data_IF_525964094962
#
_entry.id   IF_525964094962
#
_cell.length_a   1.000
_cell.length_b   1.000
_cell.length_c   1.000
_cell.angle_alpha   90.00
_cell.angle_beta   90.00
_cell.angle_gamma   90.00
#
_symmetry.space_group_name_H-M   'P 1'
#
loop_
_entity.id
_entity.type
_entity.pdbx_description
1 polymer ?
#
# COMPACT_ATOMS: atom_id res chain seq x y z
N UNK A 1 -41.53 -48.88 50.85
CA UNK A 1 -40.15 -48.91 50.80
C UNK A 1 -40.22 -47.74 49.41
N UNK A 2 -40.28 -46.24 50.02
CA UNK A 2 -40.19 -45.47 48.93
C UNK A 2 -39.02 -44.32 48.97
N UNK A 3 -38.29 -44.35 47.33
CA UNK A 3 -37.28 -43.65 47.69
C UNK A 3 -37.25 -42.97 46.67
N UNK A 4 -37.25 -41.70 47.04
CA UNK A 4 -37.43 -39.66 46.96
C UNK A 4 -36.11 -39.65 46.24
N UNK A 5 -35.81 -39.21 44.84
CA UNK A 5 -35.37 -39.41 43.73
C UNK A 5 -35.06 -37.11 44.23
N UNK A 6 -33.83 -36.79 44.39
CA UNK A 6 -33.22 -35.88 44.76
C UNK A 6 -33.27 -34.93 43.43
N UNK A 7 -34.18 -34.22 42.49
CA UNK A 7 -33.29 -33.32 41.72
C UNK A 7 -32.69 -32.19 42.25
N UNK A 8 -31.69 -31.75 41.59
CA UNK A 8 -30.41 -30.79 40.97
C UNK A 8 -30.49 -30.06 40.35
N UNK A 9 -30.83 -28.53 40.50
CA UNK A 9 -31.14 -27.76 39.79
C UNK A 9 -29.58 -27.38 38.94
N UNK A 10 -29.42 -27.78 37.71
CA UNK A 10 -28.29 -27.12 36.85
C UNK A 10 -28.43 -25.57 36.54
N UNK A 11 -27.58 -25.17 37.35
CA UNK A 11 -27.32 -23.86 37.34
C UNK A 11 -26.59 -23.44 35.62
N UNK A 12 -27.29 -23.10 34.69
CA UNK A 12 -26.52 -22.53 33.51
C UNK A 12 -25.73 -21.37 33.76
N UNK A 13 -24.17 -21.61 34.08
CA UNK A 13 -23.28 -20.49 33.67
C UNK A 13 -23.33 -19.63 32.14
N UNK A 14 -24.12 -18.81 32.20
CA UNK A 14 -23.86 -18.00 31.44
C UNK A 14 -22.40 -17.35 31.05
N UNK A 15 -21.28 -17.82 30.77
CA UNK A 15 -20.20 -17.38 30.43
C UNK A 15 -20.19 -15.90 29.59
N UNK A 16 -20.57 -14.88 29.81
CA UNK A 16 -20.35 -13.52 28.83
C UNK A 16 -18.73 -13.40 28.16
N UNK A 17 -18.58 -14.14 27.38
CA UNK A 17 -17.29 -13.79 26.20
C UNK A 17 -17.39 -12.49 25.94
N UNK A 18 -17.05 -11.51 27.01
CA UNK A 18 -16.51 -9.98 26.38
C UNK A 18 -15.86 -10.41 25.15
N UNK A 19 -16.56 -9.72 24.26
CA UNK A 19 -15.71 -9.39 23.03
C UNK A 19 -14.98 -8.05 23.58
N UNK A 20 -13.54 -8.44 23.19
CA UNK A 20 -12.31 -7.70 23.43
C UNK A 20 -12.69 -6.94 21.97
N UNK A 21 -13.00 -6.15 21.79
CA UNK A 21 -12.75 -4.78 20.82
C UNK A 21 -11.34 -4.62 20.76
N UNK A 22 -10.32 -5.35 20.70
CA UNK A 22 -9.09 -4.75 20.10
C UNK A 22 -9.38 -3.07 19.67
N UNK A 23 -9.18 -2.07 20.10
CA UNK A 23 -9.09 -0.78 18.94
C UNK A 23 -8.08 -1.48 18.29
N UNK A 24 -8.85 -1.22 16.69
CA UNK A 24 -8.01 -0.60 15.80
C UNK A 24 -6.72 0.10 16.03
N UNK A 25 -5.35 -0.33 16.22
CA UNK A 25 -4.50 0.36 16.67
C UNK A 25 -4.37 1.29 15.54
N UNK A 26 -4.57 2.96 14.97
CA UNK A 26 -4.44 3.56 14.67
C UNK A 26 -2.78 3.49 14.53
N UNK A 27 -1.94 3.57 13.23
CA UNK A 27 -0.77 3.43 12.44
C UNK A 27 0.20 4.31 12.79
N UNK A 28 -0.30 5.04 14.49
CA UNK A 28 0.38 6.25 15.02
C UNK A 28 1.57 5.81 14.73
N UNK A 29 2.09 5.41 15.04
CA UNK A 29 3.84 4.86 14.68
C UNK A 29 4.40 5.26 14.05
N UNK A 30 3.68 4.82 12.79
CA UNK A 30 3.97 5.31 10.86
C UNK A 30 3.77 6.68 10.78
N UNK A 31 2.91 7.68 10.99
CA UNK A 31 2.26 8.76 11.26
C UNK A 31 3.24 9.44 12.16
N UNK A 32 4.14 9.35 12.74
CA UNK A 32 5.21 10.12 14.17
C UNK A 32 6.41 9.69 13.48
N UNK A 33 6.51 8.81 12.34
CA UNK A 33 8.04 8.98 11.81
C UNK A 33 7.63 9.74 10.55
N UNK A 34 6.54 9.50 9.44
CA UNK A 34 6.21 10.62 8.72
C UNK A 34 6.69 12.11 9.13
N UNK A 35 5.75 12.55 10.05
CA UNK A 35 5.65 13.39 10.72
C UNK A 35 7.49 13.88 10.86
N UNK A 36 8.15 13.17 11.30
CA UNK A 36 9.88 13.54 11.37
C UNK A 36 10.36 13.59 9.86
N UNK A 37 9.91 13.00 8.92
CA UNK A 37 10.67 13.17 7.78
C UNK A 37 11.29 13.73 7.19
N UNK A 38 12.33 14.21 7.05
CA UNK A 38 12.77 15.27 6.27
C UNK A 38 12.84 15.68 4.38
N UNK A 39 12.08 14.84 4.23
CA UNK A 39 12.07 14.30 2.51
C UNK A 39 10.90 15.20 2.18
N UNK A 40 10.54 15.78 0.79
CA UNK A 40 9.59 15.64 0.32
C UNK A 40 8.75 14.87 0.13
N UNK A 41 7.34 14.75 0.43
CA UNK A 41 6.75 13.68 0.43
C UNK A 41 5.00 14.82 -0.01
N UNK A 42 4.60 14.89 -1.34
CA UNK A 42 3.14 15.04 -1.71
C UNK A 42 2.05 14.30 -2.56
N UNK A 43 0.98 14.77 -2.40
CA UNK A 43 -0.57 14.06 -2.91
C UNK A 43 -0.37 14.96 -4.45
N UNK A 44 -0.23 13.82 -5.08
CA UNK A 44 -0.74 14.71 -6.51
C UNK A 44 -2.35 14.20 -7.34
N UNK A 45 -2.52 14.43 -8.61
CA UNK A 45 -3.29 14.20 -8.82
C UNK A 45 -2.98 13.81 -10.38
N UNK A 46 -3.19 11.91 -10.85
CA UNK A 46 -2.56 11.65 -11.79
C UNK A 46 -3.74 11.46 -13.11
N UNK A 47 -4.28 12.17 -14.38
CA UNK A 47 -5.41 11.86 -14.90
C UNK A 47 -5.13 11.31 -15.95
N UNK A 48 -5.77 9.99 -15.54
CA UNK A 48 -5.61 8.81 -16.98
C UNK A 48 -6.41 9.19 -18.08
N UNK A 49 -5.88 8.56 -19.01
CA UNK A 49 -6.76 8.55 -20.63
C UNK A 49 -8.48 8.28 -20.25
N UNK A 50 -8.99 7.64 -19.66
CA UNK A 50 -10.33 7.37 -19.35
C UNK A 50 -10.99 8.43 -18.66
N UNK A 51 -10.10 9.78 -18.39
CA UNK A 51 -10.75 10.48 -17.41
C UNK A 51 -10.86 10.77 -16.14
N UNK A 52 -10.40 9.46 -15.57
CA UNK A 52 -10.35 9.26 -13.96
C UNK A 52 -9.12 9.85 -13.91
N UNK A 53 -9.16 10.54 -12.45
CA UNK A 53 -8.22 11.00 -11.85
C UNK A 53 -8.02 10.20 -10.49
N UNK A 54 -6.41 9.78 -10.51
CA UNK A 54 -6.17 9.36 -9.31
C UNK A 54 -4.85 10.18 -8.80
N UNK A 55 -5.26 9.49 -7.47
CA UNK A 55 -4.68 10.06 -6.47
C UNK A 55 -3.95 9.28 -5.74
N UNK A 56 -2.15 10.31 -5.75
CA UNK A 56 -0.71 9.48 -6.13
C UNK A 56 0.01 10.35 -4.63
N UNK A 57 0.57 9.16 -3.51
CA UNK A 57 1.42 9.65 -3.12
C UNK A 57 2.64 9.65 -2.88
N UNK A 58 3.58 10.48 -3.44
CA UNK A 58 4.99 11.15 -4.14
C UNK A 58 5.66 11.34 -3.36
N UNK A 59 6.96 10.23 -3.28
CA UNK A 59 8.13 10.94 -2.38
C UNK A 59 9.68 11.08 -2.85
N UNK A 60 10.52 12.19 -2.62
CA UNK A 60 11.23 12.12 -3.83
C UNK A 60 12.74 12.11 -2.98
N UNK A 61 13.60 11.42 -3.45
CA UNK A 61 14.77 11.54 -2.62
C UNK A 61 15.62 12.52 -2.75
N UNK A 62 16.58 13.23 -1.72
CA UNK A 62 17.21 14.06 -1.44
C UNK A 62 18.81 14.02 -2.12
N UNK A 63 18.55 13.31 -3.69
CA UNK A 63 19.63 12.88 -4.33
C UNK A 63 20.31 14.07 -5.44
N UNK A 64 21.51 14.31 -6.08
CA UNK A 64 21.98 14.80 -6.79
C UNK A 64 21.57 14.47 -8.22
N UNK A 65 21.85 12.79 -8.44
CA UNK A 65 21.40 12.61 -9.77
C UNK A 65 20.07 12.25 -9.96
N UNK A 66 19.66 11.53 -10.90
CA UNK A 66 18.49 11.16 -11.18
C UNK A 66 18.32 10.05 -10.46
N UNK A 67 16.99 9.14 -10.14
CA UNK A 67 16.56 8.37 -9.29
C UNK A 67 15.46 8.03 -10.29
N UNK A 68 16.10 6.42 -10.27
CA UNK A 68 14.90 5.05 -10.01
C UNK A 68 13.43 5.36 -9.52
N UNK A 69 12.75 5.27 -10.42
CA UNK A 69 11.04 5.09 -10.21
C UNK A 69 10.59 3.98 -9.38
N UNK A 70 10.21 3.64 -8.41
CA UNK A 70 9.09 2.81 -7.73
C UNK A 70 7.81 2.89 -7.71
N UNK A 71 6.47 2.33 -8.47
CA UNK A 71 5.79 2.04 -8.29
C UNK A 71 5.40 1.17 -6.93
N UNK A 72 4.67 1.79 -5.80
CA UNK A 72 4.82 0.87 -4.85
C UNK A 72 3.04 1.03 -4.49
N UNK A 73 2.68 -0.55 -4.12
CA UNK A 73 1.48 -1.17 -4.38
C UNK A 73 1.38 -1.43 -3.03
N UNK A 74 0.32 -0.80 -2.36
CA UNK A 74 -0.02 -0.74 -0.40
C UNK A 74 -1.05 -2.31 -0.37
N UNK A 75 -0.93 -2.79 0.67
CA UNK A 75 -1.57 -3.53 1.08
C UNK A 75 -3.22 -3.60 1.11
N UNK A 76 -3.57 -4.36 1.33
CA UNK A 76 -5.44 -4.22 1.06
C UNK A 76 -5.96 -3.53 2.39
N UNK A 77 -5.42 -2.53 2.91
CA UNK A 77 -5.51 -1.48 3.98
C UNK A 77 -5.45 0.00 3.47
N UNK A 78 -5.57 -0.20 1.90
CA UNK A 78 -5.51 1.29 0.87
C UNK A 78 -4.10 1.65 1.29
N UNK A 79 -4.22 3.13 1.14
CA UNK A 79 -2.81 4.09 1.48
C UNK A 79 -3.22 4.27 2.32
N UNK A 80 -2.36 3.76 3.39
CA UNK A 80 -2.18 3.66 4.94
C UNK A 80 -0.97 4.90 5.14
N UNK A 81 -1.40 4.68 6.74
CA UNK A 81 0.06 5.84 7.20
C UNK A 81 1.69 4.96 7.10
N UNK A 82 1.45 3.33 7.45
CA UNK A 82 2.31 2.71 6.80
C UNK A 82 2.95 2.64 5.81
N UNK A 83 1.85 2.71 4.88
CA UNK A 83 2.33 2.27 3.34
C UNK A 83 2.86 3.69 2.57
N UNK A 84 2.59 5.00 3.53
CA UNK A 84 3.35 6.02 2.79
C UNK A 84 4.72 6.08 3.86
N UNK A 85 4.85 5.47 4.56
CA UNK A 85 6.16 5.61 5.18
C UNK A 85 7.08 4.60 4.73
N UNK A 86 6.73 3.37 4.53
CA UNK A 86 7.79 2.68 3.56
C UNK A 86 8.07 3.43 2.30
N UNK A 87 7.28 3.99 1.76
CA UNK A 87 7.36 4.79 0.27
C UNK A 87 8.19 5.87 0.75
N UNK A 88 8.48 6.87 1.73
CA UNK A 88 9.26 7.06 2.38
C UNK A 88 10.73 6.87 2.71
N UNK A 89 10.67 5.28 3.37
CA UNK A 89 12.14 5.01 3.44
C UNK A 89 12.91 4.46 2.50
N UNK A 90 11.80 4.14 1.22
CA UNK A 90 12.41 3.92 0.26
C UNK A 90 13.23 5.22 -0.71
N UNK A 91 12.66 6.46 -0.67
CA UNK A 91 12.91 7.91 -1.06
C UNK A 91 13.92 8.10 0.18
N UNK A 92 14.29 7.79 0.50
CA UNK A 92 15.28 7.90 2.08
C UNK A 92 16.65 6.92 1.04
N UNK A 93 16.28 5.47 0.45
CA UNK A 93 17.32 4.80 -0.08
C UNK A 93 17.80 5.54 -2.04
N UNK A 94 16.93 6.25 -1.68
CA UNK A 94 17.21 7.21 -2.88
C UNK A 94 16.73 6.71 -4.46
N UNK A 95 15.54 6.62 -4.35
CA UNK A 95 14.52 6.53 -5.38
C UNK A 95 13.26 7.07 -4.99
N UNK A 96 12.85 7.55 -6.19
CA UNK A 96 11.39 8.34 -6.16
C UNK A 96 10.29 7.21 -6.56
N UNK A 97 9.36 7.26 -5.18
CA UNK A 97 8.36 6.37 -5.25
C UNK A 97 7.00 7.01 -5.25
N UNK A 98 6.49 6.23 -5.93
CA UNK A 98 5.08 7.00 -6.95
C UNK A 98 4.22 6.02 -5.90
N UNK A 99 2.93 6.19 -5.17
CA UNK A 99 2.41 5.23 -4.61
C UNK A 99 0.83 5.43 -5.15
N UNK A 100 0.09 4.46 -5.81
CA UNK A 100 -1.17 5.54 -6.12
C UNK A 100 -2.01 5.15 -5.12
N UNK A 101 -3.16 5.98 -4.79
CA UNK A 101 -4.25 5.16 -3.99
C UNK A 101 -5.47 5.03 -4.67
N UNK A 102 -5.43 3.23 -5.00
CA UNK A 102 -6.18 2.62 -5.73
C UNK A 102 -7.93 2.53 -5.46
N UNK A 103 -7.67 3.41 -4.50
CA UNK A 103 -9.42 4.05 -3.82
C UNK A 103 -10.07 5.09 -4.65
N UNK A 104 -9.08 5.78 -5.47
CA UNK A 104 -9.72 6.73 -5.88
C UNK A 104 -10.94 7.32 -6.15
N UNK A 105 -11.61 8.12 -6.64
CA UNK A 105 -12.74 8.20 -6.92
C UNK A 105 -13.93 6.87 -6.60
N UNK A 106 -13.49 5.92 -5.25
CA UNK A 106 -14.32 5.07 -4.92
C UNK A 106 -14.69 5.63 -3.80
N UNK A 107 -15.84 5.02 -2.81
CA UNK A 107 -16.00 5.86 -1.50
C UNK A 107 -17.42 6.65 -1.92
N UNK A 108 -18.41 7.00 -0.43
CA UNK A 108 -18.99 7.83 -0.15
C UNK A 108 -18.80 9.21 -0.54
N UNK A 109 -19.50 10.06 -1.05
CA UNK A 109 -19.02 11.35 -1.47
C UNK A 109 -18.57 11.86 -0.16
N UNK A 110 -17.39 12.61 0.09
CA UNK A 110 -16.92 13.08 0.89
C UNK A 110 -18.08 14.76 1.01
N UNK A 111 -18.55 14.21 2.03
CA UNK A 111 -19.47 15.12 2.74
C UNK A 111 -18.88 16.56 3.14
N UNK A 112 -18.37 17.23 2.95
CA UNK A 112 -17.32 18.85 3.35
C UNK A 112 -18.61 19.17 4.30
N UNK A 113 -18.64 18.80 5.49
CA UNK A 113 -18.87 19.43 6.74
C UNK A 113 -17.91 20.38 6.74
N UNK A 114 -18.50 21.74 6.51
CA UNK A 114 -18.12 23.46 6.35
C UNK A 114 -18.01 22.93 8.31
N UNK A 115 -16.58 23.03 8.50
CA UNK A 115 -16.41 23.06 10.14
C UNK A 115 -15.15 24.32 10.43
N UNK A 116 -14.98 24.33 11.12
CA UNK A 116 -14.13 25.28 11.90
C UNK A 116 -13.23 26.89 10.24
N UNK A 117 -13.77 26.66 9.03
CA UNK A 117 -13.40 28.37 9.06
C UNK A 117 -14.12 29.21 9.75
N UNK A 118 -15.41 29.00 10.52
CA UNK A 118 -16.21 29.77 10.67
C UNK A 118 -15.43 30.11 12.57
N UNK A 119 -14.29 29.35 13.05
CA UNK A 119 -14.01 29.84 14.05
C UNK A 119 -13.02 30.59 14.41
N UNK A 120 -11.78 31.00 13.55
CA UNK A 120 -10.76 31.65 12.74
C UNK A 120 -10.79 33.23 12.09
N UNK A 121 -12.42 33.08 12.03
CA UNK A 121 -12.73 34.49 11.53
C UNK A 121 -12.97 35.79 12.35
N UNK A 122 -12.47 37.00 12.71
CA UNK A 122 -12.33 37.90 13.34
C UNK A 122 -14.00 38.50 13.09
N UNK A 123 -14.59 39.13 13.89
CA UNK A 123 -16.02 39.55 13.85
C UNK A 123 -15.90 40.67 12.89
N UNK A 124 -16.57 40.84 11.40
CA UNK A 124 -16.29 42.36 10.58
C UNK A 124 -15.34 42.24 9.37
N UNK A 125 -15.01 41.33 8.79
CA UNK A 125 -14.25 41.09 7.76
C UNK A 125 -15.66 40.71 6.70
N UNK A 126 -15.78 41.90 6.18
CA UNK A 126 -16.81 41.74 4.36
C UNK A 126 -15.81 41.08 3.91
N UNK A 127 -16.61 39.45 2.94
CA UNK A 127 -15.91 39.09 2.22
C UNK A 127 -14.67 39.52 0.68
N UNK A 128 -13.49 39.17 0.73
CA UNK A 128 -13.28 40.02 -0.50
C UNK A 128 -13.30 39.35 -1.75
N UNK A 129 -13.40 40.35 -3.21
CA UNK A 129 -13.95 39.75 -4.60
C UNK A 129 -12.75 38.51 -4.71
N UNK A 130 -13.57 37.28 -5.61
CA UNK A 130 -12.37 36.56 -5.78
C UNK A 130 -11.69 37.02 -7.33
N UNK A 131 -10.79 37.70 -7.07
CA UNK A 131 -9.77 37.89 -8.41
C UNK A 131 -9.48 36.43 -8.54
N UNK A 132 -9.04 36.15 -9.90
CA UNK A 132 -8.48 35.12 -10.39
C UNK A 132 -6.71 35.12 -10.09
N UNK A 133 -7.00 34.17 -8.96
CA UNK A 133 -5.38 33.85 -8.31
C UNK A 133 -4.46 33.13 -9.36
N UNK A 134 -3.46 33.32 -9.95
CA UNK A 134 -2.42 32.16 -10.22
C UNK A 134 -2.55 31.04 -9.66
N UNK A 135 -2.72 30.05 -9.53
CA UNK A 135 -2.11 28.61 -9.33
C UNK A 135 -1.04 28.65 -9.67
N UNK A 136 0.19 29.24 -8.36
CA UNK A 136 1.18 28.63 -8.46
C UNK A 136 1.56 27.81 -7.02
N UNK A 137 1.90 26.64 -6.96
CA UNK A 137 2.73 26.08 -6.15
C UNK A 137 1.22 24.91 -4.36
N UNK A 138 -0.04 25.24 -4.80
CA UNK A 138 -0.40 24.93 -3.90
C UNK A 138 -1.81 23.65 -3.83
N UNK A 139 -1.84 23.33 -5.43
CA UNK A 139 -2.65 22.72 -5.40
C UNK A 139 -3.68 21.27 -5.33
N UNK A 140 -2.29 20.59 -4.39
CA UNK A 140 -3.01 19.37 -3.99
C UNK A 140 -3.94 19.26 -2.90
N UNK A 141 -3.61 20.28 -1.79
CA UNK A 141 -4.79 19.70 -0.63
C UNK A 141 -6.33 20.39 -1.22
N UNK A 142 -6.05 21.36 -1.91
CA UNK A 142 -6.93 22.12 -2.43
C UNK A 142 -7.74 21.22 -3.49
N UNK A 143 -7.31 20.25 -4.26
CA UNK A 143 -7.70 19.49 -4.91
C UNK A 143 -8.00 18.36 -4.31
N UNK A 144 -7.64 17.62 -3.32
CA UNK A 144 -7.91 16.71 -2.36
C UNK A 144 -9.41 17.37 -1.97
N UNK A 145 -9.75 18.50 -1.39
CA UNK A 145 -11.37 18.19 -0.81
C UNK A 145 -11.83 18.37 -2.31
N UNK A 146 -11.94 18.11 -3.93
CA UNK A 146 -12.59 18.32 -4.64
C UNK A 146 -12.66 17.31 -4.82
N UNK A 147 -12.12 15.86 -5.34
CA UNK A 147 -12.03 14.98 -5.33
C UNK A 147 -12.55 13.87 -4.59
N UNK A 148 -14.16 13.42 -4.86
CA UNK A 148 -14.29 12.14 -4.00
C UNK A 148 -13.14 10.77 -4.27
N UNK A 149 -13.48 10.49 -3.19
CA UNK A 149 -13.02 9.18 -2.85
C UNK A 149 -11.81 9.10 -2.65
N UNK A 150 -10.76 7.55 -2.63
CA UNK A 150 -9.61 7.76 -1.74
C UNK A 150 -9.88 6.70 -0.33
N UNK A 151 -8.81 6.00 0.27
CA UNK A 151 -8.56 5.84 1.20
C UNK A 151 -9.06 6.00 2.47
N UNK A 152 -9.15 7.10 2.63
CA UNK A 152 -9.68 8.52 3.89
C UNK A 152 -11.04 8.41 3.45
N UNK A 153 -12.07 8.08 2.78
CA UNK A 153 -13.39 8.20 2.03
C UNK A 153 -13.90 7.64 3.12
N UNK A 154 -13.10 6.43 3.43
CA UNK A 154 -14.10 5.44 4.02
C UNK A 154 -14.43 5.47 5.10
N UNK A 155 -15.65 4.94 6.22
CA UNK A 155 -15.68 5.56 7.75
C UNK A 155 -14.81 4.07 8.39
N UNK A 156 -14.37 3.42 8.23
CA UNK A 156 -13.34 2.57 8.79
C UNK A 156 -12.47 1.43 7.88
N UNK A 157 -11.92 0.57 8.70
CA UNK A 157 -10.69 -0.44 7.70
C UNK A 157 -11.56 -1.55 7.66
N UNK A 158 -12.39 -1.83 7.60
CA UNK A 158 -13.54 -2.74 7.34
C UNK A 158 -14.29 -2.34 5.87
N UNK A 159 -14.26 -1.30 5.92
CA UNK A 159 -14.97 -0.96 4.48
C UNK A 159 -13.78 -0.87 3.73
N UNK A 160 -12.40 0.18 4.21
CA UNK A 160 -11.75 -0.04 3.07
C UNK A 160 -11.03 -1.27 2.77
N UNK A 161 -10.58 -2.52 3.50
CA UNK A 161 -10.49 -3.98 3.15
C UNK A 161 -11.79 -4.39 2.30
N UNK A 162 -13.12 -4.29 2.81
CA UNK A 162 -13.98 -4.60 1.37
C UNK A 162 -13.85 -4.19 0.07
N UNK A 163 -13.84 -2.66 0.14
CA UNK A 163 -13.06 -1.65 -1.64
C UNK A 163 -12.17 -2.00 -2.01
N UNK A 164 -11.42 -2.62 -1.57
CA UNK A 164 -9.68 -2.94 -1.85
C UNK A 164 -9.87 -3.93 -2.51
N UNK A 165 -10.93 -5.38 -1.80
CA UNK A 165 -10.47 -6.48 -2.21
C UNK A 165 -11.89 -6.60 -3.77
N UNK A 166 -12.86 -5.61 -3.52
CA UNK A 166 -13.64 -5.91 -4.89
C UNK A 166 -13.01 -4.84 -5.93
N UNK A 167 -11.83 -3.98 -6.06
CA UNK A 167 -11.58 -3.27 -7.11
C UNK A 167 -11.25 -4.18 -8.66
N UNK A 168 -11.89 -3.90 -9.26
CA UNK A 168 -11.59 -4.16 -11.06
C UNK A 168 -10.29 -4.59 -11.12
N UNK A 169 -9.79 -5.18 -11.40
CA UNK A 169 -8.38 -5.60 -11.70
C UNK A 169 -7.61 -4.73 -13.32
N UNK A 170 -8.48 -4.49 -14.11
CA UNK A 170 -8.69 -3.80 -15.04
C UNK A 170 -8.38 -2.55 -14.99
N UNK A 171 -9.30 -1.71 -14.06
CA UNK A 171 -9.02 0.06 -12.95
C UNK A 171 -7.30 -0.31 -12.32
N UNK A 172 -7.02 -1.43 -12.12
CA UNK A 172 -5.97 -1.45 -10.96
C UNK A 172 -5.04 -1.57 -12.24
N UNK A 173 -4.77 -2.16 -12.65
CA UNK A 173 -3.73 -2.14 -14.04
C UNK A 173 -3.59 -0.60 -14.45
N UNK A 174 -4.49 0.06 -15.02
CA UNK A 174 -4.80 1.47 -15.71
C UNK A 174 -4.35 2.20 -14.67
N UNK A 175 -4.68 2.47 -13.67
CA UNK A 175 -3.94 2.95 -12.57
C UNK A 175 -2.29 3.21 -12.08
N UNK A 176 -1.81 1.36 -12.02
CA UNK A 176 -0.65 1.29 -12.01
C UNK A 176 0.46 2.17 -13.34
N UNK A 177 -0.23 1.55 -14.42
CA UNK A 177 0.73 2.16 -15.63
C UNK A 177 0.43 3.91 -15.79
N UNK A 178 -0.98 4.47 -15.23
CA UNK A 178 -0.73 6.11 -15.41
C UNK A 178 0.28 6.37 -14.05
N UNK A 179 0.27 5.64 -12.68
CA UNK A 179 1.54 5.75 -11.68
C UNK A 179 3.21 6.05 -11.87
N UNK A 180 3.00 4.74 -13.05
CA UNK A 180 4.79 4.58 -13.72
C UNK A 180 4.68 5.43 -14.28
N UNK A 181 3.81 5.90 -15.73
CA UNK A 181 4.22 6.78 -16.51
C UNK A 181 4.32 8.25 -16.00
N UNK A 182 3.54 8.78 -14.85
CA UNK A 182 3.88 9.53 -13.78
C UNK A 182 5.15 9.86 -13.44
N UNK A 183 5.42 8.66 -12.80
CA UNK A 183 7.04 8.85 -12.69
C UNK A 183 8.11 8.74 -13.16
N UNK A 184 7.76 8.47 -14.51
CA UNK A 184 9.01 8.44 -15.87
C UNK A 184 9.64 9.42 -15.96
N UNK A 185 8.04 10.41 -15.83
CA UNK A 185 8.01 11.89 -16.77
C UNK A 185 8.53 12.97 -15.78
N UNK A 186 8.84 12.47 -14.59
CA UNK A 186 9.90 12.97 -13.47
C UNK A 186 11.37 13.50 -14.20
N UNK A 187 11.26 14.99 -13.77
CA UNK A 187 12.87 15.62 -14.47
C UNK A 187 13.96 15.00 -13.87
N UNK A 188 13.59 14.80 -12.47
CA UNK A 188 14.84 13.82 -11.55
C UNK A 188 14.58 12.16 -11.70
N UNK A 189 13.58 11.57 -13.08
CA UNK A 189 13.52 10.26 -13.16
C UNK A 189 14.71 10.12 -14.04
N UNK A 190 15.71 8.60 -13.84
CA UNK A 190 16.62 7.71 -14.49
C UNK A 190 16.22 7.23 -15.43
N UNK A 191 14.80 6.94 -16.00
CA UNK A 191 14.16 6.11 -16.64
C UNK A 191 14.33 4.69 -16.48
N UNK A 192 14.78 4.47 -15.42
CA UNK A 192 14.81 3.09 -14.47
C UNK A 192 13.15 3.38 -13.84
N UNK A 193 12.60 1.92 -14.09
CA UNK A 193 11.31 1.64 -12.95
C UNK A 193 11.39 0.58 -12.60
N UNK A 194 10.93 0.15 -11.30
CA UNK A 194 10.43 -0.86 -10.60
C UNK A 194 9.15 -0.69 -9.90
N UNK A 195 8.61 -2.24 -9.70
CA UNK A 195 7.14 -2.29 -8.46
C UNK A 195 7.52 -2.94 -7.28
N UNK A 196 6.72 -2.55 -6.79
CA UNK A 196 6.99 -3.22 -5.60
C UNK A 196 5.54 -3.14 -4.67
N UNK A 197 5.15 -4.17 -4.13
CA UNK A 197 3.79 -4.31 -3.42
C UNK A 197 4.03 -5.30 -2.29
N UNK A 198 2.80 -5.05 -1.25
CA UNK A 198 2.38 -5.38 -0.39
C UNK A 198 1.43 -6.62 0.24
N UNK A 199 0.87 -7.83 0.20
CA UNK A 199 0.28 -8.17 0.18
C UNK A 199 -1.39 -8.30 -0.49
N UNK A 200 -1.93 -8.31 -0.52
CA UNK A 200 -2.91 -7.87 -1.78
C UNK A 200 -1.98 -6.84 -2.70
N UNK A 201 -1.10 -5.97 -2.42
CA UNK A 201 -0.07 -5.41 -3.78
C UNK A 201 0.63 -5.88 -4.21
N UNK A 202 1.25 -6.95 -3.11
CA UNK A 202 1.95 -7.85 -3.90
C UNK A 202 1.55 -9.13 -4.89
N UNK A 203 0.05 -9.45 -4.77
CA UNK A 203 -0.43 -10.44 -5.70
C UNK A 203 -0.43 -9.22 -7.12
N UNK A 204 -0.88 -7.75 -6.48
CA UNK A 204 -1.18 -6.98 -7.75
C UNK A 204 0.53 -6.77 -8.86
N UNK A 205 1.77 -6.64 -7.53
CA UNK A 205 2.88 -6.59 -8.48
C UNK A 205 2.89 -7.60 -9.14
N UNK A 206 3.06 -8.81 -9.03
CA UNK A 206 3.00 -10.20 -10.01
C UNK A 206 2.35 -9.68 -11.11
N UNK A 207 1.27 -9.48 -10.68
CA UNK A 207 -0.22 -9.11 -12.13
C UNK A 207 0.62 -8.37 -12.71
N UNK A 208 0.96 -7.52 -12.46
CA UNK A 208 1.26 -6.01 -13.43
C UNK A 208 2.33 -6.34 -14.04
N UNK A 209 3.67 -7.19 -13.57
CA UNK A 209 4.78 -7.84 -14.10
C UNK A 209 4.49 -8.34 -15.50
N UNK A 210 3.37 -9.04 -15.56
CA UNK A 210 2.78 -9.83 -16.50
C UNK A 210 1.96 -8.68 -17.35
N UNK A 211 1.48 -7.93 -17.31
CA UNK A 211 1.59 -6.83 -18.15
C UNK A 211 2.52 -5.59 -18.57
N UNK A 212 3.32 -4.74 -17.69
CA UNK A 212 4.05 -3.81 -17.80
C UNK A 212 5.50 -4.81 -18.49
N UNK A 213 5.81 -4.13 -19.57
CA UNK A 213 7.28 -4.60 -20.65
C UNK A 213 8.34 -4.13 -20.20
N UNK A 214 8.31 -2.71 -19.81
CA UNK A 214 9.59 -2.40 -19.00
C UNK A 214 10.11 -1.79 -17.54
N UNK A 215 9.83 -2.59 -16.70
CA UNK A 215 9.93 -3.13 -15.75
C UNK A 215 11.65 -3.13 -15.55
N UNK A 216 12.80 -2.73 -14.53
CA UNK A 216 13.75 -3.20 -14.40
C UNK A 216 13.43 -4.53 -13.42
N UNK A 217 12.42 -4.42 -12.66
CA UNK A 217 12.40 -5.64 -11.54
C UNK A 217 10.89 -5.33 -10.89
N UNK A 218 10.26 -6.62 -10.32
CA UNK A 218 9.15 -6.55 -9.72
C UNK A 218 9.49 -7.37 -8.51
N UNK A 219 8.64 -6.83 -7.36
CA UNK A 219 9.34 -7.18 -5.71
C UNK A 219 8.10 -7.69 -5.67
N UNK A 220 7.90 -8.28 -4.99
CA UNK A 220 6.47 -9.17 -4.45
C UNK A 220 6.63 -9.44 -3.16
N UNK A 221 5.99 -9.17 -2.46
CA UNK A 221 6.01 -9.35 -0.74
C UNK A 221 4.56 -10.23 -0.33
N UNK A 222 4.61 -11.48 -0.15
CA UNK A 222 3.78 -12.30 0.61
C UNK A 222 2.01 -12.11 0.13
N UNK A 223 2.95 -11.69 -1.63
CA UNK A 223 1.45 -11.93 -2.88
C UNK A 223 1.35 -12.88 -3.15
N UNK A 224 0.24 -13.35 -3.07
CA UNK A 224 -0.19 -14.93 -4.55
C UNK A 224 0.34 -14.57 -5.78
N UNK A 225 0.82 -15.34 -6.92
CA UNK A 225 1.19 -15.29 -8.26
C UNK A 225 -0.05 -15.42 -9.42
N UNK A 226 0.30 -15.10 -9.93
CA UNK A 226 -0.94 -14.73 -11.03
C UNK A 226 -1.52 -15.74 -11.95
N UNK A 227 -2.55 -16.06 -12.68
CA UNK A 227 -2.71 -17.40 -13.50
C UNK A 227 -1.22 -17.35 -13.96
N UNK A 228 -0.93 -19.34 -14.41
CA UNK A 228 0.23 -19.42 -14.92
C UNK A 228 0.35 -19.23 -16.08
N UNK A 229 -0.79 -19.70 -17.29
CA UNK A 229 -0.96 -18.99 -18.09
C UNK A 229 -0.63 -17.63 -19.15
N UNK A 230 -0.57 -16.94 -18.09
CA UNK A 230 0.26 -15.48 -17.94
C UNK A 230 1.67 -14.86 -17.85
N UNK A 231 1.81 -15.80 -17.09
CA UNK A 231 3.55 -15.89 -16.44
C UNK A 231 4.12 -15.88 -17.59
N UNK A 232 4.13 -16.36 -18.72
CA UNK A 232 4.98 -15.86 -20.13
C UNK A 232 5.31 -14.62 -20.79
N UNK A 233 4.19 -13.73 -20.17
CA UNK A 233 4.66 -12.27 -20.47
C UNK A 233 5.19 -11.62 -19.79
N UNK A 234 5.55 -12.37 -18.66
CA UNK A 234 6.83 -11.56 -17.70
C UNK A 234 7.81 -11.05 -18.69
N UNK A 235 8.62 -10.14 -18.27
CA UNK A 235 9.89 -9.62 -19.16
C UNK A 235 10.75 -9.40 -18.14
N UNK A 236 10.37 -8.27 -17.05
CA UNK A 236 11.49 -8.24 -15.71
C UNK A 236 11.51 -9.61 -14.92
N UNK A 237 12.54 -9.82 -13.91
CA UNK A 237 12.65 -10.53 -12.95
C UNK A 237 11.66 -10.22 -11.67
N UNK A 238 11.52 -11.57 -11.37
CA UNK A 238 10.31 -11.10 -10.07
C UNK A 238 11.20 -11.71 -9.02
N UNK A 239 11.19 -11.05 -7.96
CA UNK A 239 11.85 -11.13 -6.45
C UNK A 239 10.35 -11.62 -5.36
N UNK A 240 10.55 -12.84 -4.95
CA UNK A 240 9.46 -12.94 -3.92
C UNK A 240 10.23 -12.66 -2.75
N UNK A 241 9.39 -12.23 -1.34
CA UNK A 241 9.72 -11.83 -0.34
C UNK A 241 8.30 -12.79 0.80
N UNK A 242 8.93 -13.70 1.67
CA UNK A 242 7.56 -14.77 1.85
C UNK A 242 7.91 -15.20 2.93
N UNK A 243 6.67 -15.10 3.98
CA UNK A 243 6.60 -15.67 5.20
C UNK A 243 6.18 -16.73 5.52
N UNK A 244 7.48 -17.71 6.57
CA UNK A 244 7.53 -18.77 6.79
C UNK A 244 5.91 -19.27 7.50
N UNK A 245 5.80 -18.40 8.13
CA UNK A 245 4.20 -18.63 9.19
C UNK A 245 2.94 -17.94 8.63
N UNK A 246 3.07 -17.91 7.00
CA UNK A 246 1.91 -17.96 5.56
C UNK A 246 1.35 -18.95 4.82
N UNK A 247 1.20 -20.18 5.33
CA UNK A 247 0.80 -21.43 4.46
C UNK A 247 -0.16 -21.18 3.45
N UNK A 248 -1.07 -20.08 3.34
CA UNK A 248 -1.56 -19.76 2.40
C UNK A 248 -1.15 -19.39 1.13
N UNK A 249 -0.20 -18.85 1.41
CA UNK A 249 0.53 -18.12 0.11
C UNK A 249 2.32 -18.72 -0.20
N UNK A 250 2.90 -19.38 1.51
CA UNK A 250 3.96 -19.94 0.80
C UNK A 250 4.09 -21.31 0.18
N UNK A 251 2.52 -21.88 0.64
CA UNK A 251 2.25 -23.62 -0.70
C UNK A 251 2.12 -23.08 -1.75
N UNK A 252 1.99 -21.91 -2.41
CA UNK A 252 2.27 -21.62 -3.94
C UNK A 252 3.56 -21.65 -3.97
N UNK A 253 4.48 -21.58 -3.75
CA UNK A 253 5.47 -20.85 -4.35
C UNK A 253 6.09 -22.02 -5.09
N UNK A 254 6.11 -23.27 -4.30
CA UNK A 254 6.68 -24.49 -5.46
C UNK A 254 6.49 -24.43 -7.09
N UNK A 255 5.03 -24.61 -6.75
CA UNK A 255 4.31 -24.25 -8.25
C UNK A 255 4.57 -23.23 -8.72
N UNK A 256 4.61 -22.08 -8.72
CA UNK A 256 4.89 -20.69 -8.77
C UNK A 256 6.60 -21.07 -9.21
N UNK A 257 7.06 -21.66 -8.45
CA UNK A 257 8.93 -21.80 -9.13
C UNK A 257 8.77 -22.84 -10.64
N UNK A 258 7.98 -23.40 -10.43
CA UNK A 258 7.97 -24.42 -11.58
C UNK A 258 7.20 -23.77 -13.15
N UNK A 259 6.32 -23.21 -12.86
CA UNK A 259 5.50 -22.33 -13.64
C UNK A 259 6.38 -21.36 -14.13
N UNK A 260 6.62 -20.62 -13.59
CA UNK A 260 8.03 -19.43 -14.19
C UNK A 260 8.74 -20.28 -14.94
N UNK A 261 9.56 -21.14 -14.19
CA UNK A 261 10.77 -21.97 -14.87
C UNK A 261 10.73 -22.35 -16.54
N UNK A 262 8.90 -22.85 -16.47
CA UNK A 262 8.56 -23.37 -17.62
C UNK A 262 8.29 -22.33 -18.57
N UNK A 263 8.08 -21.02 -18.03
CA UNK A 263 7.81 -19.67 -19.29
C UNK A 263 9.03 -19.20 -19.12
N UNK A 264 10.32 -20.01 -18.76
CA UNK A 264 11.61 -19.40 -18.96
C UNK A 264 11.93 -18.14 -18.09
N UNK A 265 10.95 -17.87 -16.98
CA UNK A 265 11.52 -16.50 -16.58
C UNK A 265 12.06 -16.97 -15.39
N UNK A 266 12.67 -15.52 -14.91
CA UNK A 266 13.38 -15.19 -13.55
C UNK A 266 12.82 -14.96 -12.71
N UNK A 267 12.36 -16.12 -11.39
CA UNK A 267 12.14 -15.88 -10.15
C UNK A 267 12.78 -15.97 -9.34
N UNK A 268 12.97 -15.61 -8.22
CA UNK A 268 13.92 -15.62 -7.05
C UNK A 268 13.44 -15.38 -6.04
N UNK A 269 12.58 -16.84 -5.12
CA UNK A 269 11.83 -16.30 -3.80
C UNK A 269 12.72 -16.96 -2.58
N UNK A 270 11.94 -15.94 -1.71
CA UNK A 270 12.83 -16.05 -0.47
C UNK A 270 12.05 -16.51 0.70
N UNK A 271 12.23 -17.00 1.68
CA UNK A 271 11.01 -17.69 2.41
C UNK A 271 12.12 -17.63 3.90
N UNK A 272 11.29 -16.42 4.60
CA UNK A 272 11.61 -15.83 6.03
C UNK A 272 11.12 -16.53 7.11
N UNK A 273 12.23 -17.36 7.93
CA UNK A 273 11.48 -17.96 8.87
C UNK A 273 11.01 -17.78 9.93
N UNK A 274 9.75 -18.22 10.49
CA UNK A 274 9.17 -17.64 11.49
C UNK A 274 8.03 -16.50 11.56
N UNK A 275 8.47 -15.59 10.65
CA UNK A 275 7.72 -14.57 10.25
C UNK A 275 6.48 -14.71 9.69
N UNK A 276 5.39 -14.11 9.95
CA UNK A 276 4.03 -13.88 9.84
C UNK A 276 4.15 -13.38 8.62
N UNK A 277 2.36 -12.92 7.75
CA UNK A 277 2.41 -12.75 6.84
C UNK A 277 2.09 -11.08 6.95
N UNK A 278 2.38 -10.22 6.38
CA UNK A 278 2.50 -8.97 6.77
C UNK A 278 3.82 -8.62 7.38
N UNK A 279 4.48 -9.09 7.58
CA UNK A 279 5.59 -8.96 8.42
C UNK A 279 6.55 -7.41 8.08
N UNK A 280 6.55 -6.86 6.48
CA UNK A 280 6.83 -6.00 6.25
C UNK A 280 6.51 -4.49 7.61
N UNK A 281 5.04 -4.38 7.57
CA UNK A 281 4.74 -3.84 8.51
C UNK A 281 4.43 -4.02 10.01
N UNK A 282 4.37 -5.39 9.92
CA UNK A 282 4.04 -6.09 11.27
C UNK A 282 5.80 -6.14 12.38
N UNK A 283 6.64 -6.28 11.23
CA UNK A 283 8.00 -5.91 11.44
C UNK A 283 8.70 -4.84 12.54
N UNK A 284 8.08 -3.87 11.83
CA UNK A 284 8.25 -2.37 11.85
C UNK A 284 7.30 -1.49 13.29
N UNK A 285 6.31 -2.46 13.64
CA UNK A 285 5.44 -1.96 14.70
C UNK A 285 6.48 -1.98 16.18
N UNK A 286 6.08 -1.01 16.87
CA UNK A 286 6.45 -0.50 18.56
C UNK A 286 6.65 -2.37 19.20
N UNK A 287 5.50 -3.26 19.07
CA UNK A 287 5.18 -4.35 19.77
C UNK A 287 5.57 -5.48 18.64
N UNK A 288 6.60 -5.39 18.00
CA UNK A 288 6.65 -7.05 16.33
C UNK A 288 7.68 -7.38 17.36
N UNK A 289 6.86 -8.89 16.76
CA UNK A 289 7.90 -9.81 17.19
C UNK A 289 9.65 -10.27 16.80
N UNK A 290 10.46 -11.01 17.19
CA UNK A 290 11.15 -10.98 17.08
C UNK A 290 12.18 -11.53 15.65
N UNK A 291 10.95 -12.30 15.46
CA UNK A 291 11.19 -13.23 13.70
C UNK A 291 10.51 -11.82 12.70
N UNK A 292 9.47 -11.27 12.87
CA UNK A 292 8.71 -10.16 12.07
C UNK A 292 9.98 -9.00 11.84
N UNK A 293 10.77 -8.67 12.83
CA UNK A 293 11.26 -7.77 12.90
C UNK A 293 12.90 -8.07 12.56
N UNK A 294 13.12 -9.25 12.60
CA UNK A 294 14.49 -10.21 11.77
C UNK A 294 13.86 -9.87 10.04
N UNK A 295 12.61 -10.62 10.25
CA UNK A 295 12.22 -10.91 8.45
C UNK A 295 12.08 -9.51 7.99
N UNK A 296 11.41 -8.50 8.53
CA UNK A 296 11.83 -6.85 7.82
C UNK A 296 12.90 -6.40 7.61
N UNK A 297 14.05 -6.46 8.23
CA UNK A 297 15.56 -5.43 8.46
C UNK A 297 15.76 -6.47 7.62
N UNK A 298 15.70 -7.69 7.03
CA UNK A 298 16.38 -8.93 6.05
C UNK A 298 15.94 -8.56 4.93
N UNK A 299 14.74 -8.39 4.88
CA UNK A 299 13.29 -8.34 3.78
C UNK A 299 14.00 -6.98 3.00
N UNK A 300 13.93 -5.56 4.02
CA UNK A 300 14.35 -4.57 3.07
C UNK A 300 15.84 -4.32 2.21
N UNK A 301 16.56 -4.65 3.77
CA UNK A 301 18.36 -4.94 3.10
C UNK A 301 18.18 -5.58 1.27
N UNK A 302 17.55 -6.75 2.08
CA UNK A 302 17.55 -7.55 0.15
C UNK A 302 16.78 -7.09 -1.24
N UNK A 303 15.81 -6.23 -0.82
CA UNK A 303 14.93 -4.90 -1.53
C UNK A 303 15.95 -4.21 -2.19
N UNK A 304 16.75 -3.14 -1.28
CA UNK A 304 17.77 -1.93 -1.50
C UNK A 304 18.72 -2.58 -2.45
N UNK A 305 19.55 -3.96 -2.08
CA UNK A 305 20.45 -4.51 -2.47
C UNK A 305 20.39 -5.11 -3.77
N UNK A 306 18.73 -5.69 -4.11
CA UNK A 306 18.55 -5.66 -5.46
C UNK A 306 18.31 -4.65 -6.50
N UNK A 307 17.38 -3.75 -6.14
CA UNK A 307 17.48 -2.87 -6.41
C UNK A 307 19.14 -1.65 -7.10
N UNK A 308 19.80 -1.66 -6.06
CA UNK A 308 20.76 -1.14 -6.16
C UNK A 308 21.97 -1.62 -7.35
N UNK A 309 21.55 -2.97 -7.42
CA UNK A 309 22.52 -3.59 -8.23
C UNK A 309 22.05 -3.32 -9.90
N UNK A 310 20.95 -3.02 -9.72
CA UNK A 310 20.41 -2.59 -11.24
C UNK A 310 19.97 -0.81 -11.58
N UNK A 311 20.39 -0.11 -11.00
CA UNK A 311 20.44 1.32 -10.97
C UNK A 311 20.98 2.10 -12.08
#
# INVERSE_FOLDING_TARGET
>A
MMRLRALFPLAFLVTLSGLCTVPCVAQDWAKAMLDKSPRHGEYVSIKEPSGRVLQAWVVYPEVKDKAPVVVMIHEIFGLSDWAREMADELASAGYIVVEPDLLSGFGPPMTVSAPDAAKNAAPGAAPAPMDHMHMQGDGGAAFMAMSPGGTSAFPDQNAVVKAVSSLDPAIVLADLDAAADYGKKQPAASGKLFVAGFCWGGGKTFAFATHRKDLSAAFVFYGPPPPADTMKNIVAPVYGFYAGNDARISATIPQTTIDMKAAGKKYDPVVYDGAGHGFMRAGEAPDASAENAAARAAGFRRLITLMGGMR
#
